data_IF_306649627267
#
_entry.id   IF_306649627267
#
_cell.length_a   1.000
_cell.length_b   1.000
_cell.length_c   1.000
_cell.angle_alpha   90.00
_cell.angle_beta   90.00
_cell.angle_gamma   90.00
#
_symmetry.space_group_name_H-M   'P 1'
#
loop_
_entity.id
_entity.type
_entity.pdbx_description
1 polymer ?
#
# COMPACT_ATOMS: atom_id res chain seq x y z
N UNK A 1 -2.05 -9.27 -11.78
CA UNK A 1 -1.25 -10.27 -10.92
C UNK A 1 -2.42 -10.67 -9.28
N UNK A 2 -2.71 -9.79 -8.46
CA UNK A 2 -3.31 -9.66 -7.24
C UNK A 2 -4.94 -10.56 -8.05
N UNK A 3 -5.24 -9.98 -9.38
CA UNK A 3 -7.08 -10.59 -8.84
C UNK A 3 -6.90 -12.27 -9.35
N UNK A 4 -5.68 -12.39 -9.49
CA UNK A 4 -5.60 -14.03 -9.57
C UNK A 4 -4.96 -14.64 -8.93
N UNK A 5 -5.06 -14.04 -7.39
CA UNK A 5 -4.77 -14.56 -5.75
C UNK A 5 -5.65 -15.40 -5.60
N UNK A 6 -5.25 -16.48 -4.91
CA UNK A 6 -6.27 -17.37 -3.98
C UNK A 6 -7.31 -16.96 -3.65
N UNK A 7 -6.91 -16.06 -2.47
CA UNK A 7 -7.26 -15.15 -1.50
C UNK A 7 -8.57 -14.55 -2.34
N UNK A 8 -8.82 -13.96 -3.60
CA UNK A 8 -10.03 -13.42 -3.99
C UNK A 8 -10.76 -14.54 -4.68
N UNK A 9 -10.34 -15.47 -4.56
CA UNK A 9 -11.34 -16.80 -4.73
C UNK A 9 -11.94 -17.34 -3.85
N UNK A 10 -11.24 -17.35 -2.47
CA UNK A 10 -12.33 -17.19 -1.15
C UNK A 10 -12.61 -16.40 -0.24
N UNK A 11 -12.12 -15.44 -0.24
CA UNK A 11 -12.63 -14.25 0.44
C UNK A 11 -13.65 -13.49 -0.58
N UNK A 12 -14.01 -12.98 -1.88
CA UNK A 12 -14.49 -12.46 -2.99
C UNK A 12 -13.42 -11.62 -3.93
N UNK A 13 -14.25 -10.39 -4.38
CA UNK A 13 -13.71 -9.32 -4.86
C UNK A 13 -13.27 -8.44 -3.82
N UNK A 14 -13.98 -8.24 -2.59
CA UNK A 14 -13.64 -7.19 -1.56
C UNK A 14 -12.24 -7.26 -1.01
N UNK A 15 -11.25 -8.27 -1.02
CA UNK A 15 -9.94 -8.44 -1.03
C UNK A 15 -9.01 -7.38 -1.78
N UNK A 16 -9.71 -6.93 -2.73
CA UNK A 16 -8.73 -6.08 -3.85
C UNK A 16 -8.87 -4.49 -3.21
N UNK A 17 -9.55 -4.30 -2.26
CA UNK A 17 -9.61 -3.16 -0.98
C UNK A 17 -8.12 -2.72 -0.65
N UNK A 18 -7.87 -4.08 -0.32
CA UNK A 18 -6.93 -3.90 0.85
C UNK A 18 -5.40 -3.69 -0.62
N UNK A 19 -5.36 -4.81 -1.62
CA UNK A 19 -4.48 -4.74 -2.71
C UNK A 19 -4.34 -2.94 -3.04
N UNK A 20 -5.78 -2.24 -3.43
CA UNK A 20 -5.80 -1.11 -4.10
C UNK A 20 -5.08 -0.03 -3.01
N UNK A 21 -5.61 -0.20 -2.18
CA UNK A 21 -5.43 0.54 -1.09
C UNK A 21 -3.70 0.78 -0.39
N UNK A 22 -2.83 -0.53 -0.48
CA UNK A 22 -1.90 -0.97 -0.35
C UNK A 22 -1.21 -0.20 -0.88
N UNK A 23 -1.60 -0.18 -2.59
CA UNK A 23 -1.18 0.46 -3.37
C UNK A 23 -0.92 1.62 -3.56
N UNK A 24 -2.25 2.26 -3.06
CA UNK A 24 -2.57 3.67 -3.10
C UNK A 24 -1.36 4.36 -1.86
N UNK A 25 -1.43 3.52 -0.48
CA UNK A 25 -0.68 3.96 -0.12
C UNK A 25 1.14 4.36 -0.06
N UNK A 26 1.56 3.62 -0.70
CA UNK A 26 3.36 3.26 -0.98
C UNK A 26 3.15 4.33 -2.42
N UNK A 27 1.97 4.60 -3.18
CA UNK A 27 2.21 5.51 -4.20
C UNK A 27 2.15 6.84 -3.67
N UNK A 28 1.82 6.93 -2.58
CA UNK A 28 1.31 8.35 -1.85
C UNK A 28 2.84 8.60 -1.18
N UNK A 29 3.21 7.80 -0.64
CA UNK A 29 4.65 7.34 0.26
C UNK A 29 5.82 7.80 -1.15
N UNK A 30 5.87 7.75 -2.04
CA UNK A 30 6.49 7.84 -3.27
C UNK A 30 6.51 9.18 -3.46
N UNK A 31 5.51 9.87 -3.90
CA UNK A 31 5.02 10.94 -4.48
C UNK A 31 5.31 12.11 -2.80
N UNK A 32 5.35 11.56 -2.02
CA UNK A 32 5.62 12.66 -0.88
C UNK A 32 7.35 12.95 -0.14
N UNK A 33 7.99 11.33 -0.48
CA UNK A 33 9.16 11.66 -0.27
C UNK A 33 10.00 11.92 -0.92
N UNK A 34 9.26 11.71 -2.59
CA UNK A 34 10.04 11.52 -3.95
C UNK A 34 11.27 10.77 -4.35
N UNK A 35 10.55 9.50 -3.80
CA UNK A 35 11.54 8.66 -3.92
C UNK A 35 11.41 7.31 -3.56
N UNK A 36 11.43 6.49 -3.95
CA UNK A 36 10.73 4.86 -3.93
C UNK A 36 11.38 4.25 -2.30
N UNK A 37 12.59 4.58 -2.01
CA UNK A 37 13.07 3.77 -1.11
C UNK A 37 12.49 4.04 0.63
N UNK A 38 11.81 4.49 1.00
CA UNK A 38 10.54 4.81 1.80
C UNK A 38 9.56 3.61 1.76
N UNK A 39 8.57 3.69 0.56
CA UNK A 39 7.91 2.84 0.10
C UNK A 39 8.31 1.47 0.03
N UNK A 40 9.82 1.39 -0.84
CA UNK A 40 9.78 -0.11 -1.30
C UNK A 40 10.12 -0.81 0.37
N UNK A 41 11.02 -0.34 1.04
CA UNK A 41 11.11 -0.28 2.93
C UNK A 41 9.86 -0.77 3.70
N UNK A 42 9.29 -0.26 3.55
CA UNK A 42 7.39 0.06 4.03
C UNK A 42 7.38 -1.18 3.32
N UNK A 43 7.24 -1.77 2.18
CA UNK A 43 6.64 -2.66 1.76
C UNK A 43 7.17 -4.12 2.48
N UNK A 44 8.52 -3.67 1.71
CA UNK A 44 9.58 -5.51 2.15
C UNK A 44 9.39 -5.50 3.93
N UNK A 45 9.52 -4.90 4.27
CA UNK A 45 9.02 -5.04 6.11
C UNK A 45 7.28 -5.02 6.23
N UNK A 46 6.86 -5.23 5.88
CA UNK A 46 5.33 -5.36 5.79
C UNK A 46 5.20 -6.78 5.64
N UNK A 47 6.10 -7.20 4.08
CA UNK A 47 5.70 -8.54 3.43
C UNK A 47 6.20 -9.43 4.37
N UNK A 48 7.38 -9.18 4.74
CA UNK A 48 8.55 -10.15 5.49
C UNK A 48 7.94 -10.26 7.12
N UNK A 49 7.34 -9.27 8.00
CA UNK A 49 6.43 -9.27 9.25
C UNK A 49 5.50 -10.43 8.84
N UNK A 50 4.31 -10.03 7.78
CA UNK A 50 3.52 -11.05 7.57
C UNK A 50 4.18 -12.34 7.35
N UNK A 51 4.52 -12.82 6.48
CA UNK A 51 5.59 -13.75 6.41
C UNK A 51 6.30 -14.94 7.39
N UNK A 52 6.81 -13.62 7.86
CA UNK A 52 7.03 -14.77 9.49
C UNK A 52 5.84 -14.84 10.44
N UNK A 53 4.98 -14.02 10.59
CA UNK A 53 4.11 -14.31 11.47
C UNK A 53 2.69 -15.13 11.19
N UNK A 54 2.15 -15.08 10.34
CA UNK A 54 0.99 -15.59 9.95
C UNK A 54 0.98 -16.23 8.55
N UNK A 55 0.66 -17.61 8.50
CA UNK A 55 0.72 -18.09 6.91
C UNK A 55 -1.06 -19.30 6.99
N UNK A 56 -1.59 -19.11 5.87
CA UNK A 56 -2.77 -20.21 6.25
C UNK A 56 -2.88 -21.38 4.76
N UNK A 57 -3.56 -22.04 4.33
CA UNK A 57 -3.49 -23.02 3.32
C UNK A 57 -4.40 -22.32 2.21
N UNK A 58 -4.98 -21.00 2.51
CA UNK A 58 -5.89 -20.65 1.18
C UNK A 58 -4.66 -18.76 0.66
N UNK A 59 -3.75 -19.11 1.16
CA UNK A 59 -2.82 -17.72 0.64
C UNK A 59 -1.86 -18.11 -0.38
N UNK A 60 -1.50 -16.73 -1.13
CA UNK A 60 -0.55 -16.77 -2.25
C UNK A 60 0.62 -17.55 -2.09
N UNK A 61 1.29 -16.65 -1.05
CA UNK A 61 2.31 -17.14 -0.36
C UNK A 61 2.50 -18.19 1.05
N UNK A 62 2.80 -19.17 1.07
CA UNK A 62 2.59 -19.70 2.14
C UNK A 62 4.26 -20.36 2.72
N UNK A 63 4.33 -20.03 4.00
CA UNK A 63 5.69 -19.93 4.53
C UNK A 63 5.49 -20.90 6.20
N UNK A 64 6.74 -21.12 6.69
CA UNK A 64 7.03 -21.84 7.70
C UNK A 64 6.91 -20.35 8.70
N UNK A 65 5.66 -20.14 9.10
CA UNK A 65 5.32 -18.73 9.95
C UNK A 65 5.11 -19.39 11.59
N UNK A 66 5.68 -18.93 12.05
CA UNK A 66 5.07 -18.34 13.91
C UNK A 66 3.72 -19.04 13.69
N UNK A 67 2.88 -18.46 12.79
CA UNK A 67 1.11 -19.42 13.84
C UNK A 67 1.02 -19.52 12.17
N UNK A 68 -0.07 -20.53 12.20
CA UNK A 68 -0.83 -20.97 11.51
C UNK A 68 -2.49 -20.63 11.82
N UNK A 69 -2.87 -19.84 10.91
CA UNK A 69 -4.41 -19.40 10.87
C UNK A 69 -5.29 -20.58 10.41
N UNK A 70 -5.96 -21.51 11.11
CA UNK A 70 -6.44 -22.52 10.63
C UNK A 70 -8.40 -21.78 10.27
N UNK A 71 -8.60 -20.59 10.68
CA UNK A 71 -10.06 -20.15 11.00
C UNK A 71 -10.73 -20.12 9.31
N UNK A 72 -12.03 -19.99 9.04
CA UNK A 72 -12.66 -20.01 8.01
C UNK A 72 -12.15 -18.74 7.36
N UNK A 73 -11.96 -18.63 5.67
CA UNK A 73 -11.38 -17.76 5.22
C UNK A 73 -12.77 -16.23 5.06
N UNK A 74 -12.36 -15.59 5.69
CA UNK A 74 -13.60 -14.04 5.71
C UNK A 74 -12.67 -12.59 5.39
N UNK A 75 -12.95 -12.02 5.02
CA UNK A 75 -12.61 -10.08 4.78
C UNK A 75 -13.65 -9.61 5.47
N UNK A 76 -13.94 -8.38 6.60
CA UNK A 76 -15.11 -8.07 7.27
C UNK A 76 -14.36 -6.53 7.53
N UNK A 77 -15.14 -5.69 8.19
CA UNK A 77 -14.95 -4.39 8.09
C UNK A 77 -13.84 -4.05 9.10
N UNK A 78 -13.41 -5.33 10.12
CA UNK A 78 -12.27 -5.17 11.01
C UNK A 78 -10.92 -5.13 9.88
N UNK A 79 -10.87 -6.09 8.69
CA UNK A 79 -10.01 -6.36 7.65
C UNK A 79 -9.69 -4.86 7.11
N UNK A 80 -10.55 -4.32 7.28
CA UNK A 80 -10.22 -2.70 6.47
C UNK A 80 -9.83 -1.99 7.17
N UNK A 81 -9.75 -2.08 8.44
CA UNK A 81 -9.44 -0.71 9.94
C UNK A 81 -7.86 -0.73 9.49
N UNK A 82 -6.89 -1.05 8.55
CA UNK A 82 -5.50 -0.45 9.27
C UNK A 82 -5.75 0.31 7.41
N UNK A 83 -6.32 -0.30 6.29
CA UNK A 83 -6.76 1.05 5.36
C UNK A 83 -7.30 2.31 5.69
N UNK A 84 -8.85 2.34 6.59
CA UNK A 84 -9.04 3.34 6.73
C UNK A 84 -8.82 4.37 7.49
N UNK A 85 -7.79 3.76 8.99
CA UNK A 85 -6.91 4.44 9.58
C UNK A 85 -5.99 4.51 9.75
N UNK A 86 -5.51 3.28 10.00
CA UNK A 86 -4.11 2.65 9.58
C UNK A 86 -3.14 3.46 9.20
N UNK A 87 -3.26 3.60 7.63
CA UNK A 87 -2.74 3.79 6.54
C UNK A 87 -2.72 5.57 6.67
N UNK A 88 -3.56 6.35 6.45
CA UNK A 88 -3.66 7.80 7.01
C UNK A 88 -2.94 8.21 8.47
N UNK A 89 -2.75 7.33 9.21
CA UNK A 89 -2.12 7.62 10.88
C UNK A 89 -0.83 7.85 10.44
N UNK A 90 -0.47 6.12 9.67
CA UNK A 90 1.07 6.29 9.24
C UNK A 90 1.67 7.36 8.49
N UNK A 91 0.97 7.88 7.05
CA UNK A 91 0.90 8.82 6.26
C UNK A 91 1.25 10.20 7.64
N UNK A 92 0.39 10.47 8.24
CA UNK A 92 0.24 12.11 9.15
C UNK A 92 1.60 11.62 10.48
N UNK A 93 2.28 10.30 10.78
CA UNK A 93 3.33 9.97 11.54
C UNK A 93 4.60 10.57 10.24
N UNK A 94 4.47 9.68 9.21
CA UNK A 94 5.64 10.20 8.23
C UNK A 94 5.70 11.56 7.97
N UNK A 95 4.84 11.89 7.79
CA UNK A 95 4.90 13.23 7.74
C UNK A 95 5.42 14.54 8.48
N UNK A 96 5.32 14.03 9.09
CA UNK A 96 5.77 15.27 10.69
C UNK A 96 7.47 14.40 10.93
N UNK A 97 7.52 13.20 10.57
CA UNK A 97 9.15 12.46 10.78
C UNK A 97 10.17 13.14 10.27
N UNK A 98 9.39 12.80 8.63
CA UNK A 98 10.12 13.11 7.11
C UNK A 98 10.51 15.03 6.92
N UNK A 99 9.12 15.65 7.27
CA UNK A 99 9.09 17.00 7.30
C UNK A 99 8.23 17.36 6.40
N UNK A 100 7.33 16.77 5.92
CA UNK A 100 6.78 16.41 4.01
C UNK A 100 6.28 17.77 3.92
N UNK A 101 6.37 18.62 2.99
CA UNK A 101 5.47 19.46 2.70
C UNK A 101 4.98 19.40 1.00
N UNK A 102 3.90 20.43 0.73
CA UNK A 102 3.62 20.70 -0.48
C UNK A 102 2.67 19.48 -0.69
N UNK A 103 2.05 18.61 0.09
CA UNK A 103 1.27 17.84 0.00
C UNK A 103 0.39 17.70 -1.82
N UNK A 104 -0.21 18.29 -0.85
CA UNK A 104 -1.38 18.75 -2.27
C UNK A 104 -0.71 19.02 -3.76
N UNK A 105 0.29 19.53 -4.44
CA UNK A 105 0.72 19.70 -5.82
C UNK A 105 1.24 18.29 -5.71
N UNK A 106 2.31 17.41 -5.14
CA UNK A 106 2.60 16.47 -4.31
C UNK A 106 1.51 15.09 -4.91
N UNK A 107 0.24 15.23 -4.36
CA UNK A 107 0.00 14.42 -4.20
C UNK A 107 -1.41 14.74 -5.98
N UNK A 108 -2.06 15.45 -5.82
CA UNK A 108 -3.30 16.41 -6.69
C UNK A 108 -2.44 17.22 -7.37
N UNK A 109 -1.55 17.64 -7.98
CA UNK A 109 -0.89 18.48 -8.79
C UNK A 109 -1.54 18.28 -9.99
N UNK A 110 -0.82 19.29 -10.90
CA UNK A 110 -1.15 19.25 -12.75
C UNK A 110 -0.37 17.96 -13.10
N UNK A 111 -1.16 17.21 -13.58
CA UNK A 111 0.42 16.61 -15.08
C UNK A 111 0.35 17.32 -16.00
N UNK A 112 1.41 17.88 -16.51
CA UNK A 112 1.24 18.25 -17.56
C UNK A 112 1.65 17.75 -18.48
N UNK A 113 0.99 18.35 -19.66
CA UNK A 113 1.73 17.51 -20.82
C UNK A 113 3.12 17.60 -21.50
N UNK A 114 3.70 17.12 -22.68
CA UNK A 114 5.12 17.44 -22.96
C UNK A 114 4.92 18.94 -23.79
N UNK A 115 4.34 19.28 -24.40
CA UNK A 115 4.08 20.51 -24.77
C UNK A 115 4.26 22.14 -23.53
N UNK A 116 3.45 21.59 -22.77
CA UNK A 116 3.50 22.62 -21.42
C UNK A 116 4.63 22.21 -20.92
N UNK A 117 5.44 21.16 -20.83
CA UNK A 117 6.59 21.10 -19.47
C UNK A 117 7.96 21.88 -20.46
N UNK A 118 7.83 21.52 -21.79
CA UNK A 118 9.14 22.19 -22.89
C UNK A 118 8.30 23.62 -23.37
N UNK A 119 7.68 23.68 -22.93
CA UNK A 119 7.53 25.79 -23.05
C UNK A 119 7.54 26.39 -21.59
N UNK A 120 7.81 25.30 -20.41
CA UNK A 120 8.01 26.04 -18.90
C UNK A 120 9.50 26.44 -18.93
N UNK A 121 10.05 25.07 -19.65
CA UNK A 121 11.77 25.45 -19.58
C UNK A 121 12.08 25.92 -20.64
N UNK A 122 11.73 26.48 -21.56
CA UNK A 122 12.30 27.14 -22.45
C UNK A 122 12.35 29.17 -22.15
N UNK A 123 11.57 29.59 -21.13
CA UNK A 123 11.79 30.87 -20.56
C UNK A 123 12.78 31.12 -19.51
#
# INVERSE_FOLDING_TARGET
>A
MHAANPEVEKLGMEVMVFYIGTGLLLGAMTLMDEGLELALGFHAANNITAALMVTSTWTAIQTDSVFLDVSQPSFGLADMLPIVIGYPIILLILAKIYKWSNWKEKLFGKVLSKEEFDNLNAS
#
